data_IF_095943615713
#
_entry.id   IF_095943615713
#
_cell.length_a   1.000
_cell.length_b   1.000
_cell.length_c   1.000
_cell.angle_alpha   90.00
_cell.angle_beta   90.00
_cell.angle_gamma   90.00
#
_symmetry.space_group_name_H-M   'P 1'
#
loop_
_entity.id
_entity.type
_entity.pdbx_description
1 polymer ?
#
# COMPACT_ATOMS: atom_id res chain seq x y z
N UNK A 1 6.17 -22.37 -18.96
CA UNK A 1 6.02 -22.07 -17.44
C UNK A 1 6.93 -22.95 -17.29
N UNK A 2 7.82 -22.72 -16.19
CA UNK A 2 9.45 -23.07 -15.39
C UNK A 2 8.70 -24.22 -14.37
N UNK A 3 8.64 -25.75 -14.59
CA UNK A 3 8.04 -26.46 -13.70
C UNK A 3 8.86 -26.55 -12.40
N UNK A 4 10.33 -26.44 -12.55
CA UNK A 4 10.71 -26.04 -12.10
C UNK A 4 10.93 -25.09 -10.99
N UNK A 5 10.76 -23.91 -11.29
CA UNK A 5 10.41 -22.76 -10.41
C UNK A 5 9.10 -22.99 -9.46
N UNK A 6 7.81 -23.49 -10.07
CA UNK A 6 6.83 -23.77 -9.46
C UNK A 6 7.24 -25.14 -8.59
N UNK A 7 7.72 -25.82 -8.95
CA UNK A 7 8.02 -27.08 -7.81
C UNK A 7 8.63 -26.37 -6.42
N UNK A 8 9.94 -25.63 -6.80
CA UNK A 8 10.63 -24.87 -5.54
C UNK A 8 9.82 -23.92 -4.97
N UNK A 9 8.96 -23.16 -5.19
CA UNK A 9 7.73 -21.86 -4.61
C UNK A 9 7.04 -23.12 -4.00
N UNK A 10 6.15 -24.27 -4.13
CA UNK A 10 5.57 -25.09 -4.11
C UNK A 10 6.47 -25.94 -2.61
N UNK A 11 7.39 -26.31 -2.46
CA UNK A 11 8.09 -26.31 -1.39
C UNK A 11 8.12 -25.92 -0.37
N UNK A 12 8.26 -24.38 -0.29
CA UNK A 12 8.11 -23.41 0.34
C UNK A 12 6.99 -23.11 1.05
N UNK A 13 5.93 -23.93 0.78
CA UNK A 13 4.38 -24.13 1.50
C UNK A 13 4.20 -25.15 1.94
N UNK A 14 4.97 -26.14 1.80
CA UNK A 14 4.62 -27.54 2.24
C UNK A 14 4.70 -27.33 3.87
N UNK A 15 4.01 -28.06 4.45
CA UNK A 15 3.93 -28.37 6.18
C UNK A 15 5.24 -28.44 6.95
N UNK A 16 5.45 -27.26 7.61
CA UNK A 16 6.63 -27.03 8.34
C UNK A 16 7.66 -26.40 7.44
N UNK A 17 7.36 -25.84 6.23
CA UNK A 17 8.22 -24.58 5.87
C UNK A 17 7.85 -22.98 5.84
N UNK A 18 8.38 -22.30 5.11
CA UNK A 18 8.06 -21.03 5.43
C UNK A 18 6.93 -20.53 4.93
N UNK A 19 6.49 -21.18 3.81
CA UNK A 19 4.89 -20.61 3.84
C UNK A 19 4.27 -21.14 4.28
N UNK A 20 4.23 -21.94 5.19
CA UNK A 20 3.19 -23.11 5.56
C UNK A 20 1.45 -21.79 6.08
N UNK A 21 2.25 -21.22 6.41
CA UNK A 21 0.78 -19.56 6.83
C UNK A 21 0.40 -18.78 5.92
N UNK A 22 0.88 -18.90 5.00
CA UNK A 22 0.56 -18.17 3.64
C UNK A 22 -1.01 -18.43 3.00
N UNK A 23 -2.04 -17.97 2.95
CA UNK A 23 -3.58 -18.11 2.63
C UNK A 23 -3.35 -17.02 1.31
N UNK A 24 -3.61 -16.90 0.15
CA UNK A 24 -4.05 -15.83 -0.98
C UNK A 24 -3.47 -16.43 -2.22
N UNK A 25 -2.92 -15.22 -2.48
CA UNK A 25 -2.36 -15.33 -4.33
C UNK A 25 -0.95 -14.59 -4.23
N UNK A 26 0.39 -15.44 -5.01
CA UNK A 26 1.09 -14.96 -5.17
C UNK A 26 1.52 -14.95 -6.93
N UNK A 27 1.88 -13.85 -7.56
CA UNK A 27 1.97 -13.47 -8.80
C UNK A 27 3.93 -12.89 -8.74
N UNK A 28 4.50 -13.66 -9.56
CA UNK A 28 5.78 -13.30 -10.44
C UNK A 28 5.96 -13.06 -11.69
N UNK A 29 5.93 -12.06 -12.14
CA UNK A 29 6.41 -11.26 -13.69
C UNK A 29 7.77 -10.60 -13.84
N UNK A 30 8.06 -11.10 -15.04
CA UNK A 30 9.11 -10.50 -15.46
C UNK A 30 8.99 -10.14 -16.74
N UNK A 31 9.08 -8.96 -17.19
CA UNK A 31 9.30 -8.27 -17.93
C UNK A 31 7.54 -8.42 -18.87
N UNK A 32 7.34 -8.83 -19.86
CA UNK A 32 6.08 -9.25 -20.35
C UNK A 32 5.44 -10.82 -19.84
N UNK A 33 6.20 -11.50 -19.50
CA UNK A 33 6.13 -12.71 -18.58
C UNK A 33 5.96 -13.10 -17.32
N UNK A 34 4.56 -13.95 -17.04
CA UNK A 34 4.41 -14.69 -16.04
C UNK A 34 5.04 -16.20 -15.75
N UNK A 35 5.80 -15.62 -14.66
CA UNK A 35 6.93 -16.64 -14.28
C UNK A 35 6.52 -17.49 -13.62
N UNK A 36 5.67 -16.93 -12.75
CA UNK A 36 4.90 -17.97 -11.59
C UNK A 36 3.14 -17.12 -10.86
N UNK A 37 2.42 -17.60 -11.34
CA UNK A 37 1.14 -17.44 -10.13
C UNK A 37 0.28 -18.63 -9.56
N UNK A 38 -0.21 -18.74 -8.59
CA UNK A 38 -0.73 -19.87 -7.58
C UNK A 38 -1.56 -18.87 -6.47
N UNK A 39 -3.18 -19.75 -6.37
CA UNK A 39 -3.17 -19.44 -5.09
C UNK A 39 -3.22 -20.43 -4.04
N UNK A 40 -3.11 -19.89 -2.93
CA UNK A 40 -2.72 -21.17 -2.27
C UNK A 40 -4.01 -20.78 -0.86
N UNK A 41 -4.21 -21.95 -0.24
CA UNK A 41 -5.32 -21.90 0.38
C UNK A 41 -7.15 -21.62 -0.08
N UNK A 42 -7.88 -20.73 0.51
CA UNK A 42 -9.04 -20.23 0.11
C UNK A 42 -9.13 -18.33 -0.14
N UNK A 43 -9.81 -18.06 -0.91
CA UNK A 43 -10.27 -16.44 -0.78
C UNK A 43 -11.49 -16.49 0.15
N UNK A 44 -12.18 -17.54 0.37
CA UNK A 44 -13.92 -18.06 1.02
C UNK A 44 -13.62 -19.17 1.40
N UNK A 45 -13.47 -19.13 2.63
CA UNK A 45 -13.09 -21.01 3.42
C UNK A 45 -14.22 -21.49 3.97
N UNK A 46 -15.76 -20.49 3.84
CA UNK A 46 -17.42 -21.04 3.59
C UNK A 46 -17.34 -21.54 2.78
N UNK A 47 -17.14 -20.99 1.38
CA UNK A 47 -17.67 -21.38 0.20
C UNK A 47 -16.18 -22.21 -0.51
N UNK A 48 -14.99 -22.78 -0.08
CA UNK A 48 -14.08 -23.04 -0.60
C UNK A 48 -13.96 -22.72 -1.83
N UNK A 49 -13.93 -20.88 -1.98
CA UNK A 49 -13.61 -20.55 -3.36
C UNK A 49 -11.90 -20.49 -3.42
N UNK A 50 -11.64 -20.22 -4.52
CA UNK A 50 -9.88 -20.31 -4.84
C UNK A 50 -9.89 -18.85 -5.28
N UNK A 51 -8.55 -18.24 -5.30
CA UNK A 51 -8.41 -17.11 -5.56
C UNK A 51 -7.86 -16.70 -7.13
N UNK A 52 -8.22 -16.22 -8.17
CA UNK A 52 -7.60 -16.10 -9.14
C UNK A 52 -6.88 -14.54 -8.74
N UNK A 53 -6.12 -14.48 -10.50
CA UNK A 53 -5.45 -12.78 -10.78
C UNK A 53 -6.19 -11.64 -10.61
N UNK A 54 -7.79 -11.87 -10.61
CA UNK A 54 -8.41 -11.03 -10.57
C UNK A 54 -9.51 -10.99 -9.32
N UNK A 55 -9.12 -11.91 -8.24
CA UNK A 55 -9.49 -11.24 -6.85
C UNK A 55 -9.25 -10.16 -5.86
N UNK A 56 -10.37 -9.42 -5.26
CA UNK A 56 -9.75 -8.50 -5.10
C UNK A 56 -9.45 -8.63 -3.61
N UNK A 57 -8.30 -7.76 -3.13
CA UNK A 57 -7.52 -7.83 -1.65
C UNK A 57 -7.61 -6.42 -1.31
N UNK A 58 -7.85 -6.38 0.24
CA UNK A 58 -7.11 -4.96 0.63
C UNK A 58 -5.62 -4.82 0.41
N UNK A 59 -4.96 -3.84 0.17
CA UNK A 59 -4.30 -3.37 0.27
C UNK A 59 -3.16 -2.81 1.49
N UNK A 60 -3.97 -2.38 2.16
CA UNK A 60 -3.48 -1.85 3.26
C UNK A 60 -2.07 -0.55 2.81
N UNK A 61 -1.54 -0.43 3.92
CA UNK A 61 -0.13 0.60 3.38
C UNK A 61 0.45 0.72 2.11
N UNK A 62 -0.11 -0.34 1.31
CA UNK A 62 0.40 -0.06 0.11
C UNK A 62 -0.31 0.90 -0.83
N UNK A 63 -0.95 1.55 0.07
CA UNK A 63 -1.96 2.57 -0.16
C UNK A 63 -1.51 3.85 -0.52
N UNK A 64 -0.10 4.16 0.01
CA UNK A 64 0.73 5.51 0.20
C UNK A 64 1.32 5.39 -0.88
N UNK A 65 1.30 4.56 -2.18
CA UNK A 65 2.09 4.57 -3.34
C UNK A 65 1.44 5.77 -4.29
N UNK A 66 -0.13 5.28 -4.37
CA UNK A 66 -1.15 6.07 -5.31
C UNK A 66 -1.35 7.90 -4.10
N UNK A 67 -1.29 7.46 -2.87
CA UNK A 67 -1.79 8.96 -2.68
C UNK A 67 -0.42 9.72 -2.79
N UNK A 68 0.85 9.06 -2.87
CA UNK A 68 2.06 9.82 -2.86
C UNK A 68 2.04 10.11 -4.04
N UNK A 69 1.89 9.04 -5.24
CA UNK A 69 1.65 9.98 -6.34
C UNK A 69 0.46 11.30 -7.04
N UNK A 70 -0.37 10.87 -6.73
CA UNK A 70 -1.37 11.79 -6.68
C UNK A 70 -1.18 13.32 -6.07
N UNK A 71 -0.09 13.23 -5.16
CA UNK A 71 0.81 14.35 -4.69
C UNK A 71 1.52 15.10 -5.50
N UNK A 72 2.59 13.68 -6.05
CA UNK A 72 3.49 14.44 -7.35
C UNK A 72 2.60 14.89 -8.53
N UNK A 73 1.45 14.47 -8.68
CA UNK A 73 0.84 14.76 -10.15
C UNK A 73 0.13 16.02 -9.86
N UNK A 74 -0.12 16.76 -8.41
CA UNK A 74 -0.44 18.58 -8.37
C UNK A 74 0.87 19.12 -8.40
N UNK A 75 1.64 18.74 -7.57
CA UNK A 75 3.35 19.41 -8.09
C UNK A 75 3.40 19.76 -9.44
N UNK A 76 3.62 18.42 -9.95
CA UNK A 76 3.85 18.61 -11.36
C UNK A 76 2.76 19.48 -12.09
N UNK A 77 1.23 19.92 -12.27
CA UNK A 77 0.38 20.71 -12.36
C UNK A 77 0.54 22.08 -11.92
N UNK A 78 1.42 22.05 -10.71
CA UNK A 78 1.73 23.85 -10.14
C UNK A 78 0.71 24.06 -9.54
N UNK A 79 0.14 23.32 -9.07
CA UNK A 79 -0.91 23.03 -7.82
C UNK A 79 -0.31 23.28 -6.55
N UNK A 80 0.69 22.74 -6.06
CA UNK A 80 1.53 22.90 -4.91
C UNK A 80 2.94 22.61 -4.66
N UNK A 81 3.76 23.08 -4.21
CA UNK A 81 5.51 23.18 -4.27
C UNK A 81 6.24 21.69 -3.28
N UNK A 82 6.55 21.01 -3.56
CA UNK A 82 6.87 20.14 -2.25
C UNK A 82 7.89 20.41 -1.07
N UNK A 83 8.48 21.93 -1.37
CA UNK A 83 9.13 22.40 -0.63
C UNK A 83 8.53 23.31 0.05
N UNK A 84 7.68 23.48 -0.16
CA UNK A 84 6.44 24.49 0.52
C UNK A 84 5.88 24.19 1.99
N UNK A 85 5.97 24.84 3.10
CA UNK A 85 4.91 24.10 4.14
C UNK A 85 3.41 23.65 4.02
N UNK A 86 3.37 22.59 4.17
CA UNK A 86 1.29 22.09 3.99
C UNK A 86 0.55 22.71 4.42
N UNK A 87 0.93 23.83 6.07
CA UNK A 87 0.23 24.67 6.47
C UNK A 87 -0.33 26.05 5.51
N UNK A 88 0.68 25.80 4.25
CA UNK A 88 0.12 27.03 3.14
C UNK A 88 -1.27 26.73 2.39
N UNK A 89 -1.09 25.28 1.89
CA UNK A 89 -2.40 24.61 1.73
C UNK A 89 -3.72 24.38 2.54
N UNK A 90 -2.71 23.55 3.87
CA UNK A 90 -3.84 23.44 5.05
C UNK A 90 -3.92 24.56 5.85
N UNK A 91 -4.40 25.93 6.06
CA UNK A 91 -4.40 26.45 7.15
C UNK A 91 -4.88 26.40 8.87
N UNK A 92 -5.74 25.47 8.65
CA UNK A 92 -6.51 25.06 9.92
C UNK A 92 -5.52 23.94 10.36
N UNK A 93 -4.56 23.62 9.83
CA UNK A 93 -3.12 22.32 10.64
C UNK A 93 -2.14 23.38 10.92
N UNK A 94 -2.26 24.02 11.57
CA UNK A 94 -1.66 25.44 12.63
C UNK A 94 -0.27 24.74 12.95
N UNK A 95 0.04 23.24 13.42
CA UNK A 95 1.52 22.87 13.42
C UNK A 95 2.29 22.83 11.84
N UNK A 96 1.52 22.33 10.67
CA UNK A 96 1.35 22.38 9.49
C UNK A 96 3.25 23.46 8.69
N UNK A 97 3.06 24.45 9.98
CA UNK A 97 3.34 25.95 9.29
C UNK A 97 5.44 25.85 9.05
N UNK A 98 5.80 24.35 9.52
CA UNK A 98 7.12 24.55 9.56
C UNK A 98 7.49 23.01 9.13
N UNK A 99 6.47 22.47 8.03
CA UNK A 99 6.61 21.30 7.96
C UNK A 99 6.35 21.52 6.62
N UNK A 100 7.41 20.82 5.61
CA UNK A 100 7.38 20.98 4.31
C UNK A 100 6.53 19.31 3.81
N UNK A 101 5.57 20.01 2.66
CA UNK A 101 5.32 18.38 2.06
C UNK A 101 6.23 17.24 1.71
N UNK A 102 7.42 17.36 1.00
CA UNK A 102 8.84 16.49 0.88
C UNK A 102 8.60 15.77 2.18
N UNK A 103 8.83 16.22 3.25
CA UNK A 103 9.12 15.73 5.08
C UNK A 103 7.93 14.89 4.68
N UNK A 104 6.75 14.89 4.84
CA UNK A 104 5.88 14.16 4.82
C UNK A 104 5.75 13.38 4.24
N UNK A 105 5.70 13.09 2.79
CA UNK A 105 5.70 12.43 1.58
C UNK A 105 7.15 11.29 1.99
N UNK A 106 8.47 12.06 3.09
CA UNK A 106 9.72 10.87 3.22
C UNK A 106 9.32 10.35 4.60
N UNK A 107 8.36 10.24 5.26
CA UNK A 107 7.61 10.21 6.79
C UNK A 107 9.35 10.57 7.83
N UNK A 108 9.61 11.74 7.42
CA UNK A 108 10.53 12.83 8.58
C UNK A 108 10.03 14.15 8.72
N UNK A 109 8.63 13.95 8.97
CA UNK A 109 8.02 15.30 9.22
C UNK A 109 7.95 15.65 11.02
N UNK A 110 8.20 14.77 11.83
CA UNK A 110 8.33 14.90 13.02
C UNK A 110 6.52 14.70 13.40
N UNK A 111 5.62 14.46 12.37
CA UNK A 111 4.41 14.67 13.15
C UNK A 111 3.82 12.97 13.72
N UNK A 112 3.06 13.34 15.00
CA UNK A 112 3.30 11.90 15.69
C UNK A 112 1.99 11.19 15.28
N UNK A 113 2.41 9.40 15.19
CA UNK A 113 1.59 8.39 15.04
C UNK A 113 -0.04 8.65 15.58
N UNK A 114 -1.21 8.83 15.39
CA UNK A 114 -2.40 9.13 15.57
C UNK A 114 -2.89 8.02 16.18
N UNK A 115 -2.88 7.14 15.61
CA UNK A 115 -3.13 5.12 15.89
C UNK A 115 -2.61 5.01 16.91
N UNK A 116 -1.94 5.08 17.51
CA UNK A 116 -0.82 4.84 18.81
C UNK A 116 -1.29 5.70 20.17
N UNK A 117 -2.38 6.80 19.84
CA UNK A 117 -3.07 7.41 21.33
C UNK A 117 -3.92 6.37 21.87
N UNK A 118 -4.42 6.94 23.44
CA UNK A 118 -5.24 6.44 23.96
C UNK A 118 -6.56 6.65 23.48
N UNK A 119 -6.39 8.02 23.53
CA UNK A 119 -7.21 8.89 23.10
C UNK A 119 -8.17 8.45 22.03
N UNK A 120 -7.54 8.15 20.78
CA UNK A 120 -7.75 7.46 19.69
C UNK A 120 -8.69 5.91 19.24
N UNK A 121 -8.26 5.76 20.26
CA UNK A 121 -9.02 3.96 20.71
C UNK A 121 -10.43 4.34 21.08
N UNK A 122 -10.85 5.09 21.60
CA UNK A 122 -12.07 5.29 22.09
C UNK A 122 -13.46 5.41 20.80
N UNK A 123 -12.60 5.88 19.87
CA UNK A 123 -13.19 5.68 18.71
C UNK A 123 -12.67 5.49 17.77
N UNK A 124 -13.24 3.38 18.35
CA UNK A 124 -12.53 2.57 16.55
C UNK A 124 -13.26 2.90 15.31
N UNK A 125 -14.57 3.11 15.46
CA UNK A 125 -15.25 3.66 13.93
C UNK A 125 -14.62 4.96 13.61
N UNK A 126 -13.94 5.61 14.12
CA UNK A 126 -13.76 7.20 13.44
C UNK A 126 -13.25 7.65 12.35
N UNK A 127 -13.56 8.32 11.00
CA UNK A 127 -13.86 8.71 9.25
C UNK A 127 -12.45 9.01 9.55
N UNK A 128 -11.85 9.53 8.32
CA UNK A 128 -10.99 10.32 7.76
C UNK A 128 -10.94 11.47 8.18
N UNK A 129 -11.81 12.10 8.49
CA UNK A 129 -12.32 13.98 9.12
C UNK A 129 -12.05 13.59 10.52
N UNK A 130 -12.06 12.42 11.66
CA UNK A 130 -12.21 12.35 12.28
C UNK A 130 -10.60 12.56 12.77
N UNK A 131 -9.54 11.32 12.20
CA UNK A 131 -8.86 11.68 12.33
C UNK A 131 -7.88 12.50 11.88
N UNK A 132 -8.40 13.45 10.66
CA UNK A 132 -7.80 14.81 10.45
C UNK A 132 -7.55 15.81 11.65
N UNK A 133 -8.68 15.70 12.18
CA UNK A 133 -9.28 16.69 12.94
C UNK A 133 -8.28 16.25 14.54
N UNK A 134 -8.38 14.60 14.69
CA UNK A 134 -7.30 14.66 16.20
C UNK A 134 -6.15 14.70 15.75
N UNK A 135 -5.60 14.42 14.98
CA UNK A 135 -3.80 15.04 14.26
C UNK A 135 -3.93 16.18 14.38
N UNK A 136 -4.77 16.96 14.08
CA UNK A 136 -4.78 18.42 14.42
C UNK A 136 -4.42 18.85 15.90
N UNK A 137 -5.02 18.10 16.59
CA UNK A 137 -5.16 18.53 18.58
C UNK A 137 -3.99 18.14 19.29
N UNK A 138 -3.02 17.21 18.20
CA UNK A 138 -1.77 16.25 18.91
C UNK A 138 -0.27 17.77 19.16
N UNK A 139 0.17 17.66 20.06
CA UNK A 139 0.98 18.36 20.19
C UNK A 139 2.36 17.69 20.59
N UNK A 140 2.61 16.73 20.79
CA UNK A 140 4.04 15.99 20.63
C UNK A 140 4.89 15.64 19.63
N UNK A 141 4.55 16.81 18.30
CA UNK A 141 5.61 16.81 17.48
C UNK A 141 7.10 16.65 18.06
N UNK A 142 7.68 15.81 16.81
CA UNK A 142 9.47 16.15 16.66
C UNK A 142 9.69 16.98 15.60
N UNK A 143 10.68 17.54 16.06
CA UNK A 143 11.40 18.51 14.70
C UNK A 143 11.47 17.32 13.39
N UNK A 144 11.16 18.50 12.20
CA UNK A 144 10.85 17.75 11.35
C UNK A 144 12.51 17.78 10.67
N UNK A 145 12.76 16.81 9.35
CA UNK A 145 14.04 16.43 8.58
C UNK A 145 15.17 15.80 9.82
N UNK A 146 14.71 15.61 10.79
CA UNK A 146 15.56 14.84 11.94
C UNK A 146 15.72 12.90 11.68
N UNK A 147 14.43 12.39 11.50
CA UNK A 147 14.47 11.22 12.12
C UNK A 147 13.21 10.67 11.25
N UNK A 148 13.86 9.17 10.45
CA UNK A 148 12.60 8.51 9.84
C UNK A 148 11.36 7.93 10.89
N UNK A 149 9.74 8.17 10.60
CA UNK A 149 9.26 7.50 11.84
C UNK A 149 8.07 7.31 11.17
N UNK A 150 8.09 6.14 10.83
CA UNK A 150 7.07 5.59 10.07
C UNK A 150 5.33 6.05 10.86
N UNK A 151 4.46 6.71 9.78
CA UNK A 151 3.58 7.41 10.41
C UNK A 151 1.78 7.68 9.64
N UNK A 152 0.68 7.17 10.10
CA UNK A 152 0.21 7.09 9.08
C UNK A 152 -0.52 8.44 9.09
N UNK A 153 -0.77 9.41 10.24
CA UNK A 153 -0.96 10.71 10.06
C UNK A 153 -0.33 11.78 8.86
N UNK A 154 0.96 10.97 8.68
CA UNK A 154 1.50 12.15 7.46
C UNK A 154 0.78 11.60 5.92
N UNK A 155 -0.07 10.08 5.92
CA UNK A 155 -0.64 10.20 4.53
C UNK A 155 -2.00 10.58 4.81
N UNK A 156 -2.58 10.13 5.72
CA UNK A 156 -4.03 10.99 6.03
C UNK A 156 -4.07 12.50 5.67
N UNK A 157 -2.98 13.63 5.96
CA UNK A 157 -2.78 14.76 5.87
C UNK A 157 -2.67 15.13 4.67
N UNK A 158 -2.14 13.97 3.67
CA UNK A 158 -1.70 13.69 2.53
C UNK A 158 -3.06 13.96 1.00
N UNK A 159 -3.95 12.64 1.83
CA UNK A 159 -4.92 12.32 1.79
C UNK A 159 -6.08 13.73 1.57
N UNK A 160 -6.01 14.90 2.75
CA UNK A 160 -6.91 15.70 2.78
C UNK A 160 -6.48 17.14 2.15
N UNK A 161 -4.75 17.14 1.66
CA UNK A 161 -4.09 18.02 0.62
C UNK A 161 -4.74 17.79 -0.72
N UNK A 162 -4.91 16.46 -1.40
CA UNK A 162 -5.39 15.61 -2.23
C UNK A 162 -6.68 16.67 -2.73
N UNK A 163 -7.45 16.25 -1.77
CA UNK A 163 -9.06 16.84 -1.80
C UNK A 163 -9.26 18.17 -1.78
N UNK A 164 -8.34 18.99 -0.92
CA UNK A 164 -8.52 20.11 -0.77
C UNK A 164 -7.80 21.05 -2.13
N UNK A 165 -7.14 20.85 -2.67
CA UNK A 165 -6.28 21.19 -3.80
C UNK A 165 -7.26 20.44 -5.41
N UNK A 166 -7.46 19.85 -5.36
CA UNK A 166 -8.12 19.22 -6.37
C UNK A 166 -9.63 19.45 -6.62
N UNK A 167 -10.33 19.65 -5.32
CA UNK A 167 -11.81 19.60 -4.85
C UNK A 167 -12.41 18.67 -4.97
N UNK A 168 -11.84 17.55 -5.03
CA UNK A 168 -12.62 16.30 -5.17
C UNK A 168 -12.55 15.56 -4.11
N UNK A 169 -13.03 14.10 -3.88
CA UNK A 169 -12.81 13.33 -3.08
C UNK A 169 -11.52 12.77 -3.32
N UNK A 170 -11.07 11.87 -2.27
CA UNK A 170 -9.44 10.94 -2.58
C UNK A 170 -10.24 10.38 -3.65
N UNK A 171 -11.67 9.67 -3.22
CA UNK A 171 -11.74 8.28 -4.12
C UNK A 171 -11.89 8.86 -5.47
N UNK A 172 -12.71 9.85 -5.84
CA UNK A 172 -12.64 10.67 -7.11
C UNK A 172 -11.33 10.56 -7.83
N UNK A 173 -10.28 11.34 -6.85
CA UNK A 173 -9.27 11.73 -7.66
C UNK A 173 -8.15 10.58 -7.80
N UNK A 174 -8.16 9.45 -7.08
CA UNK A 174 -7.60 8.39 -7.57
C UNK A 174 -8.17 7.34 -8.81
N UNK A 175 -9.33 7.67 -8.81
CA UNK A 175 -10.02 6.77 -9.96
C UNK A 175 -10.03 7.31 -10.92
N UNK A 176 -10.13 9.06 -11.57
CA UNK A 176 -10.11 9.74 -12.58
C UNK A 176 -8.23 9.44 -13.43
N UNK A 177 -7.06 9.98 -11.80
CA UNK A 177 -6.29 10.01 -11.87
C UNK A 177 -4.91 9.34 -12.22
N UNK A 178 -5.50 7.98 -11.68
CA UNK A 178 -4.77 6.68 -12.10
C UNK A 178 -5.40 5.27 -12.78
N UNK A 179 -6.58 5.38 -11.52
CA UNK A 179 -7.53 3.95 -11.91
C UNK A 179 -7.97 3.57 -13.59
N UNK A 180 -8.06 4.59 -13.61
CA UNK A 180 -8.88 5.16 -14.94
C UNK A 180 -8.35 4.66 -16.41
N UNK A 181 -7.01 5.59 -16.26
CA UNK A 181 -5.96 6.14 -17.17
C UNK A 181 -5.01 4.83 -17.58
N UNK A 182 -4.86 3.41 -16.00
CA UNK A 182 -4.54 2.34 -16.19
C UNK A 182 -5.18 1.29 -16.47
N UNK A 183 -6.64 1.62 -17.06
CA UNK A 183 -7.52 0.57 -17.18
C UNK A 183 -7.72 -0.29 -15.71
N UNK A 184 -7.39 0.03 -14.39
CA UNK A 184 -7.71 -1.04 -13.33
C UNK A 184 -8.74 -1.30 -12.96
N UNK A 185 -9.70 -1.77 -13.59
CA UNK A 185 -10.84 -1.57 -13.55
C UNK A 185 -11.64 -2.25 -12.60
N UNK A 186 -10.82 -2.98 -11.88
CA UNK A 186 -10.87 -3.70 -10.47
C UNK A 186 -10.38 -3.26 -8.82
N UNK A 187 -10.02 -2.18 -9.42
CA UNK A 187 -8.87 -1.27 -7.92
C UNK A 187 -10.00 -0.35 -7.23
N UNK A 188 -10.72 -0.43 -6.22
CA UNK A 188 -11.33 0.70 -5.27
C UNK A 188 -10.38 1.16 -4.25
N UNK A 189 -11.09 2.27 -3.83
CA UNK A 189 -10.73 2.84 -2.68
C UNK A 189 -11.60 3.35 -1.43
N UNK A 190 -11.60 2.56 -0.44
CA UNK A 190 -12.21 2.33 0.90
C UNK A 190 -13.12 1.07 0.87
N UNK A 191 -14.09 1.11 -0.13
CA UNK A 191 -14.91 -0.02 -0.31
C UNK A 191 -14.90 -0.51 -1.59
N UNK A 192 -14.82 -1.91 -1.94
CA UNK A 192 -14.85 -2.80 -3.21
C UNK A 192 -16.41 -2.61 -3.35
N UNK A 193 -16.80 -3.15 -4.52
CA UNK A 193 -18.25 -3.11 -4.69
C UNK A 193 -19.38 -4.74 -4.18
N UNK A 194 -19.52 -4.15 -3.29
CA UNK A 194 -20.43 -5.19 -2.55
C UNK A 194 -21.11 -6.17 -3.10
N UNK A 195 -21.25 -6.08 -4.04
CA UNK A 195 -21.90 -7.31 -5.21
C UNK A 195 -20.69 -7.86 -6.22
N UNK A 196 -19.46 -7.59 -6.25
CA UNK A 196 -18.45 -7.93 -6.22
C UNK A 196 -17.99 -9.42 -6.17
N UNK A 197 -19.01 -10.44 -6.01
CA UNK A 197 -18.43 -11.63 -5.24
C UNK A 197 -16.57 -12.33 -5.33
N UNK A 198 -16.14 -11.79 -6.21
CA UNK A 198 -14.65 -12.21 -5.97
C UNK A 198 -13.75 -11.04 -5.61
N UNK A 199 -14.54 -10.71 -3.90
CA UNK A 199 -13.40 -10.07 -3.12
C UNK A 199 -13.13 -11.06 -2.12
N UNK A 200 -12.00 -11.02 -1.62
CA UNK A 200 -10.87 -12.36 -0.77
C UNK A 200 -12.05 -11.73 0.85
N UNK A 201 -12.85 -12.81 1.33
CA UNK A 201 -12.53 -12.41 3.05
C UNK A 201 -11.39 -12.47 3.69
N UNK A 202 -11.37 -11.44 4.42
CA UNK A 202 -9.97 -11.25 5.37
C UNK A 202 -10.10 -12.25 6.49
N UNK A 203 -9.65 -12.73 6.91
CA UNK A 203 -9.05 -14.00 8.69
C UNK A 203 -8.67 -13.84 9.18
N UNK A 204 -8.61 -13.91 10.74
CA UNK A 204 -7.84 -13.54 11.82
C UNK A 204 -7.16 -14.91 12.01
N UNK A 205 -5.72 -14.97 12.85
CA UNK A 205 -4.91 -15.60 12.48
C UNK A 205 -5.88 -16.92 12.89
N UNK A 206 -4.90 -18.02 12.49
CA UNK A 206 -5.39 -19.69 11.87
C UNK A 206 -5.03 -20.27 13.37
N UNK A 207 -4.68 -19.88 14.80
CA UNK A 207 -4.35 -20.49 15.91
C UNK A 207 -5.43 -20.68 16.79
N UNK A 208 -6.91 -20.19 16.65
CA UNK A 208 -8.16 -21.32 16.59
C UNK A 208 -8.80 -22.23 15.65
N UNK A 209 -9.26 -23.50 16.05
CA UNK A 209 -9.71 -23.95 14.98
C UNK A 209 -10.74 -23.93 14.17
N UNK A 210 -10.90 -22.48 14.03
CA UNK A 210 -11.80 -22.11 12.58
C UNK A 210 -11.40 -21.02 12.52
N UNK A 211 -11.35 -20.39 11.09
CA UNK A 211 -10.99 -19.21 10.32
C UNK A 211 -12.00 -18.62 10.97
N UNK A 212 -11.76 -17.11 11.75
CA UNK A 212 -12.38 -16.10 11.88
C UNK A 212 -12.38 -15.13 11.26
N UNK A 213 -13.51 -14.21 10.27
CA UNK A 213 -13.39 -13.83 9.29
C UNK A 213 -13.07 -12.68 10.26
N UNK A 214 -12.20 -11.41 9.71
CA UNK A 214 -12.26 -9.85 9.98
C UNK A 214 -12.27 -9.12 8.88
N UNK A 215 -13.88 -8.76 8.90
CA UNK A 215 -14.25 -7.94 7.73
C UNK A 215 -14.21 -6.38 7.98
N UNK A 216 -13.68 -6.07 9.32
CA UNK A 216 -13.33 -4.51 9.68
C UNK A 216 -13.27 -3.47 8.76
N UNK A 217 -13.88 -2.67 8.30
CA UNK A 217 -13.07 -1.71 7.22
C UNK A 217 -12.93 -0.13 7.81
N UNK A 218 -11.58 0.22 8.18
CA UNK A 218 -10.81 1.06 9.16
C UNK A 218 -11.33 2.33 7.66
N UNK A 219 -11.83 3.08 8.12
CA UNK A 219 -12.53 4.68 7.24
C UNK A 219 -11.41 5.53 7.51
N UNK A 220 -10.86 5.87 8.93
CA UNK A 220 -10.10 6.73 9.78
C UNK A 220 -8.07 6.64 8.93
N UNK A 221 -7.97 5.20 7.87
CA UNK A 221 -7.04 5.54 7.19
C UNK A 221 -6.66 6.22 5.78
N UNK A 222 -7.75 6.94 5.34
CA UNK A 222 -7.92 7.57 4.43
C UNK A 222 -6.83 7.99 3.77
N UNK A 223 -5.87 7.18 2.71
CA UNK A 223 -4.98 8.04 2.05
C UNK A 223 -3.23 7.03 2.37
N UNK A 224 -3.37 7.03 4.29
CA UNK A 224 -2.49 5.50 4.34
C UNK A 224 -2.92 4.51 4.26
N UNK A 225 -3.96 4.18 4.07
CA UNK A 225 -4.28 2.91 3.98
C UNK A 225 -6.02 3.29 3.05
N UNK A 226 -6.25 2.02 2.50
CA UNK A 226 -7.75 2.17 2.19
C UNK A 226 -8.00 1.44 0.18
N UNK A 227 -7.09 1.51 -0.32
CA UNK A 227 -6.87 0.54 -1.64
C UNK A 227 -7.06 -1.31 -1.46
N UNK A 228 -7.93 -1.33 -2.34
CA UNK A 228 -8.13 -2.36 -2.77
C UNK A 228 -8.22 -2.57 -4.20
N UNK A 229 -7.79 -4.13 -4.43
CA UNK A 229 -7.35 -4.24 -5.76
C UNK A 229 -6.81 -5.76 -6.27
N UNK A 230 -6.43 -5.94 -7.70
CA UNK A 230 -6.02 -7.53 -7.64
C UNK A 230 -4.64 -7.54 -7.96
N UNK A 231 -4.44 -8.52 -8.30
CA UNK A 231 -2.90 -8.66 -8.86
C UNK A 231 -2.80 -8.60 -10.15
N UNK A 232 -3.70 -9.05 -10.91
CA UNK A 232 -3.66 -8.45 -12.63
C UNK A 232 -3.98 -6.61 -12.60
N UNK A 233 -4.54 -6.47 -11.91
CA UNK A 233 -4.82 -4.59 -12.11
C UNK A 233 -3.51 -4.03 -11.35
N UNK A 234 -2.77 -4.48 -10.17
CA UNK A 234 -1.48 -3.98 -9.84
C UNK A 234 0.11 -4.32 -10.89
N UNK A 235 -0.41 -5.32 -11.95
CA UNK A 235 0.52 -5.87 -12.29
C UNK A 235 0.42 -4.24 -13.50
N UNK A 236 -0.90 -3.59 -14.12
CA UNK A 236 -0.31 -2.31 -14.60
C UNK A 236 -0.06 -1.66 -14.28
N UNK A 237 -0.19 -1.27 -12.29
CA UNK A 237 0.48 -0.14 -12.19
C UNK A 237 1.89 -0.58 -12.00
N UNK A 238 2.35 -1.15 -11.35
CA UNK A 238 3.76 -1.68 -11.86
C UNK A 238 4.65 -1.19 -13.20
N UNK A 239 3.91 -1.06 -14.64
CA UNK A 239 4.48 -1.38 -15.59
C UNK A 239 3.92 0.15 -16.08
N UNK A 240 2.99 0.74 -15.50
CA UNK A 240 3.12 1.94 -15.48
C UNK A 240 4.15 3.50 -15.27
N UNK A 241 4.85 2.39 -13.87
CA UNK A 241 5.73 3.41 -13.32
C UNK A 241 6.92 3.15 -14.26
N UNK A 242 7.31 2.49 -15.01
CA UNK A 242 8.53 2.27 -16.21
C UNK A 242 8.39 3.51 -17.79
N UNK A 243 7.05 4.11 -17.30
CA UNK A 243 6.62 5.14 -18.58
C UNK A 243 6.28 6.63 -17.64
N UNK A 244 5.97 7.53 -18.68
CA UNK A 244 5.46 8.52 -18.56
C UNK A 244 3.64 9.14 -18.64
N UNK A 245 3.34 8.22 -18.07
CA UNK A 245 1.83 8.21 -18.56
C UNK A 245 1.19 8.82 -17.66
N UNK A 246 1.58 8.54 -16.09
CA UNK A 246 1.14 9.59 -14.67
C UNK A 246 1.80 10.23 -14.37
N UNK A 247 3.32 10.43 -14.72
CA UNK A 247 3.96 11.58 -14.41
C UNK A 247 5.35 11.70 -15.28
N UNK A 248 6.09 13.21 -15.31
CA UNK A 248 7.22 12.85 -16.26
C UNK A 248 8.05 12.49 -15.74
N UNK A 249 9.36 11.91 -16.42
CA UNK A 249 10.50 11.35 -15.87
C UNK A 249 10.87 11.79 -14.70
N UNK A 250 11.11 13.39 -14.75
CA UNK A 250 11.66 14.27 -13.44
C UNK A 250 11.08 13.80 -12.10
N UNK A 251 9.65 13.62 -12.32
CA UNK A 251 8.37 13.58 -10.99
C UNK A 251 8.45 12.07 -11.17
N UNK A 252 9.01 11.25 -11.57
CA UNK A 252 8.95 9.86 -11.42
C UNK A 252 10.32 9.05 -10.79
N UNK A 253 11.52 10.30 -11.43
CA UNK A 253 12.95 9.96 -10.38
C UNK A 253 12.49 10.50 -9.18
N UNK A 254 12.01 11.66 -8.72
CA UNK A 254 11.74 11.91 -7.39
C UNK A 254 10.60 10.92 -6.17
N UNK A 255 9.71 10.76 -6.71
CA UNK A 255 8.99 9.42 -6.33
C UNK A 255 10.25 8.19 -5.61
N UNK A 256 11.07 7.88 -6.37
CA UNK A 256 12.14 6.92 -6.01
C UNK A 256 13.43 7.18 -5.13
N UNK A 257 13.26 8.61 -4.85
CA UNK A 257 14.33 9.03 -3.73
C UNK A 257 14.57 9.71 -2.57
N UNK A 258 15.17 8.40 -1.49
CA UNK A 258 14.62 8.36 -0.12
C UNK A 258 15.74 9.85 0.01
N UNK A 259 15.71 10.36 1.05
CA UNK A 259 16.29 11.64 1.81
C UNK A 259 17.12 11.24 3.44
N UNK A 260 16.40 10.79 4.16
CA UNK A 260 17.37 10.43 5.33
C UNK A 260 17.48 8.98 5.63
N UNK A 261 16.60 7.90 5.09
CA UNK A 261 15.96 6.89 5.70
C UNK A 261 16.33 5.89 3.89
N UNK A 262 16.00 4.58 3.91
CA UNK A 262 15.78 4.12 2.80
C UNK A 262 14.40 4.01 2.28
N UNK A 263 13.46 5.59 3.03
CA UNK A 263 11.64 5.20 2.95
C UNK A 263 11.96 6.20 1.49
N UNK A 264 11.51 6.35 0.40
CA UNK A 264 10.78 7.78 -0.54
C UNK A 264 9.07 7.44 -0.73
N UNK A 265 8.65 8.37 -0.45
CA UNK A 265 7.31 8.62 -1.33
C UNK A 265 6.18 7.47 -1.18
N UNK A 266 6.12 6.66 0.08
CA UNK A 266 5.55 5.46 -0.32
C UNK A 266 6.08 4.01 -0.49
N UNK A 267 7.28 4.09 -0.43
CA UNK A 267 8.01 3.23 -1.36
C UNK A 267 9.26 2.78 -0.24
N UNK A 268 9.73 1.56 0.19
CA UNK A 268 11.14 1.21 0.56
C UNK A 268 11.99 1.35 -0.41
N UNK A 269 13.42 1.45 -0.34
CA UNK A 269 14.03 1.45 -1.54
C UNK A 269 15.53 0.27 -0.58
N UNK A 270 15.80 -0.46 -1.13
CA UNK A 270 17.32 -1.33 -0.32
C UNK A 270 17.73 -2.24 -1.45
N UNK A 271 18.98 -1.44 -1.95
CA UNK A 271 19.83 -1.81 -3.17
C UNK A 271 18.77 -1.68 -4.28
N UNK A 272 19.09 -2.89 -5.04
CA UNK A 272 18.26 -3.04 -6.42
C UNK A 272 16.68 -2.99 -6.29
N UNK A 273 15.79 -3.85 -4.59
CA UNK A 273 14.70 -3.52 -4.57
C UNK A 273 13.59 -1.77 -4.29
N UNK A 274 12.73 -2.18 -4.67
CA UNK A 274 12.04 -1.09 -4.46
C UNK A 274 10.68 -1.87 -4.20
N UNK A 275 10.22 -2.12 -2.28
CA UNK A 275 8.81 -2.10 -2.20
C UNK A 275 8.29 -1.39 -1.00
N UNK A 276 6.62 -2.13 -1.08
CA UNK A 276 5.90 -1.58 0.57
C UNK A 276 5.10 -2.62 0.60
N UNK A 277 4.72 -3.46 2.01
CA UNK A 277 3.81 -4.12 2.28
C UNK A 277 2.99 -3.38 2.83
N UNK A 278 1.65 -3.84 3.42
CA UNK A 278 0.51 -3.64 3.45
C UNK A 278 -0.24 -4.73 4.61
N UNK A 279 -0.43 -4.46 5.69
CA UNK A 279 -1.49 -4.81 6.76
C UNK A 279 -2.48 -4.35 7.18
N UNK A 280 -3.98 -4.76 6.72
CA UNK A 280 -5.01 -4.75 6.98
C UNK A 280 -6.10 -5.23 8.05
N UNK A 281 -7.24 -5.16 8.60
CA UNK A 281 -7.83 -6.35 9.08
C UNK A 281 -8.22 -7.30 8.03
N UNK A 282 -7.64 -8.34 8.46
CA UNK A 282 -7.93 -9.82 7.66
C UNK A 282 -7.06 -10.27 6.42
N UNK A 283 -5.71 -8.95 6.38
CA UNK A 283 -4.99 -9.16 5.35
C UNK A 283 -3.45 -8.41 5.36
N UNK A 284 -2.72 -9.34 4.72
CA UNK A 284 -1.14 -8.84 4.45
C UNK A 284 -1.17 -9.14 3.33
N UNK A 285 -0.43 -8.07 2.90
CA UNK A 285 0.17 -8.35 1.18
C UNK A 285 2.19 -7.57 1.18
N UNK A 286 2.26 -7.80 0.20
CA UNK A 286 3.55 -7.15 -0.47
C UNK A 286 3.72 -7.13 -1.69
N UNK A 287 4.54 -5.69 -2.29
CA UNK A 287 4.40 -5.22 -3.53
C UNK A 287 6.13 -5.36 -3.95
N UNK A 288 6.82 -6.16 -4.20
CA UNK A 288 8.40 -5.62 -4.30
C UNK A 288 8.48 -5.69 -6.11
N UNK A 289 9.16 -5.22 -6.30
CA UNK A 289 10.26 -4.66 -7.72
C UNK A 289 11.37 -4.93 -7.64
N UNK A 290 11.82 -5.16 -8.92
CA UNK A 290 13.26 -4.85 -9.18
C UNK A 290 13.47 -4.48 -10.68
N UNK A 291 13.47 -3.06 -10.30
CA UNK A 291 13.24 -2.11 -12.19
C UNK A 291 13.83 -2.94 -12.54
N UNK A 292 15.86 -2.81 -13.01
CA UNK A 292 16.44 -3.20 -13.70
C UNK A 292 16.00 -4.69 -14.55
N UNK A 293 15.44 -5.54 -13.88
CA UNK A 293 15.22 -6.63 -14.27
C UNK A 293 13.26 -6.83 -14.87
N UNK A 294 13.17 -5.56 -14.31
CA UNK A 294 11.56 -5.41 -14.30
C UNK A 294 10.60 -6.59 -13.98
N UNK A 295 10.94 -6.84 -13.04
CA UNK A 295 10.76 -7.97 -12.16
C UNK A 295 9.43 -7.53 -10.83
N UNK A 296 8.70 -8.06 -11.04
CA UNK A 296 7.21 -7.59 -10.09
C UNK A 296 7.27 -9.51 -9.52
N UNK A 297 7.13 -9.00 -7.68
CA UNK A 297 6.73 -10.16 -6.98
C UNK A 297 5.60 -9.75 -5.84
N UNK A 298 4.48 -9.99 -6.11
CA UNK A 298 3.53 -9.69 -5.45
C UNK A 298 2.84 -10.97 -4.42
N UNK A 299 2.44 -10.47 -3.78
CA UNK A 299 1.99 -11.50 -1.95
C UNK A 299 0.69 -11.11 -1.64
N UNK A 300 -0.69 -11.68 -1.95
CA UNK A 300 -1.63 -11.06 -1.71
C UNK A 300 -2.17 -12.18 -0.60
N UNK A 301 -1.97 -11.92 0.95
CA UNK A 301 -2.85 -13.11 1.60
C UNK A 301 -3.69 -12.45 2.41
N UNK A 302 -4.60 -12.61 2.31
CA UNK A 302 -6.04 -12.96 3.06
C UNK A 302 -6.47 -13.15 4.69
N UNK A 303 -5.22 -13.12 5.21
CA UNK A 303 -5.03 -13.63 6.77
C UNK A 303 -3.83 -12.61 7.33
N UNK A 304 -4.04 -11.88 8.57
CA UNK A 304 -3.46 -11.17 9.11
C UNK A 304 -2.34 -11.52 10.38
N UNK A 305 -2.24 -12.60 10.46
CA UNK A 305 -1.03 -13.85 10.86
C UNK A 305 0.00 -13.67 10.48
N UNK A 306 -0.38 -13.40 8.85
CA UNK A 306 1.08 -13.35 8.01
C UNK A 306 1.44 -12.17 8.05
N UNK A 307 2.06 -11.43 8.99
CA UNK A 307 2.63 -10.32 9.02
C UNK A 307 3.87 -9.81 7.60
N UNK A 308 3.41 -8.34 7.67
CA UNK A 308 4.92 -7.66 6.59
C UNK A 308 6.11 -8.26 6.58
N UNK A 309 6.53 -8.58 7.92
CA UNK A 309 7.78 -9.36 8.58
C UNK A 309 8.15 -10.38 7.77
N UNK A 310 7.75 -11.12 7.51
CA UNK A 310 7.11 -12.53 6.97
C UNK A 310 6.94 -12.27 5.87
N UNK A 311 6.16 -11.49 4.90
CA UNK A 311 5.61 -11.11 3.62
C UNK A 311 6.98 -10.58 3.20
N UNK A 312 7.87 -9.83 3.51
CA UNK A 312 9.27 -9.51 2.98
C UNK A 312 10.69 -10.76 2.84
N UNK A 313 10.50 -11.22 3.88
CA UNK A 313 11.39 -12.77 3.93
C UNK A 313 10.48 -13.24 2.81
N UNK A 314 9.29 -13.54 2.57
CA UNK A 314 9.03 -14.48 1.31
C UNK A 314 9.50 -13.93 0.35
N UNK A 315 9.34 -12.74 0.16
CA UNK A 315 9.38 -11.78 -1.26
C UNK A 315 11.42 -12.08 -2.05
N UNK A 316 11.76 -11.70 -0.38
CA UNK A 316 13.31 -11.97 -0.25
C UNK A 316 13.80 -13.74 -0.97
N UNK A 317 12.99 -14.57 -0.45
CA UNK A 317 13.42 -16.19 -0.57
C UNK A 317 13.07 -16.34 -2.11
N UNK A 318 11.26 -15.65 -2.77
CA UNK A 318 11.39 -15.98 -4.13
C UNK A 318 11.99 -15.37 -4.87
N UNK A 319 12.57 -14.03 -4.91
CA UNK A 319 13.50 -13.32 -5.50
C UNK A 319 14.98 -14.18 -5.77
N UNK A 320 15.31 -14.99 -4.53
CA UNK A 320 16.86 -15.88 -4.90
C UNK A 320 16.31 -17.10 -5.62
N UNK A 321 14.91 -17.79 -5.48
CA UNK A 321 14.90 -18.69 -6.48
C UNK A 321 14.18 -18.44 -8.26
N UNK A 322 14.26 -17.26 -8.37
CA UNK A 322 14.11 -17.12 -9.69
C UNK A 322 15.48 -16.26 -10.65
N UNK A 323 16.40 -16.04 -9.26
CA UNK A 323 17.85 -15.55 -9.76
C UNK A 323 18.30 -16.79 -10.00
N UNK A 324 18.09 -18.07 -9.81
CA UNK A 324 18.81 -19.07 -9.80
C UNK A 324 18.28 -20.19 -11.29
#
# INVERSE_FOLDING_TARGET
>A
MDSELYQKINNLYDEGSLLQDFNGYILIKEEDHILFQQNFGYSDYDQKKIADENTIYSLGSITKQFTALCVLQLAQRGKLSLNEPIGTYLPDFYNGRNIIIRDILNMISGIPEYWCKTEWHENPEGTSEDAYGFIKSLTDYNLPHKAFHYCNSNYILLGKLIEKLSGKSLTEYLKENIFTPLNMMRTFFLTPDPNDSNTAIGYKSPHVSKWEQNTAIITSFAGAGGVYSTAADLCKWDEALYTEKLLTRNFMSELFKPVISDYAMGWYINGDKIYHGGDSPGFSTRLTRIPDRKLLILLLCNFDGCKESNMGHYADMIDMLVHR
#
